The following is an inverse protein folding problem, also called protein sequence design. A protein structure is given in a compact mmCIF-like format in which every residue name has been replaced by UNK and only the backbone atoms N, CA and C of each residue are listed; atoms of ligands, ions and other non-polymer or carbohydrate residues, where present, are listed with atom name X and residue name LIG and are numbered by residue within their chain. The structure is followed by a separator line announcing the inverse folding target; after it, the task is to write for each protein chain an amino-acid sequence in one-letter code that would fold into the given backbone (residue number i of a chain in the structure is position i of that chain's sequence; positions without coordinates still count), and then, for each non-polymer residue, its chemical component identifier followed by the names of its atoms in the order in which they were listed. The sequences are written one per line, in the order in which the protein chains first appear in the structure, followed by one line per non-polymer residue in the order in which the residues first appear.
data_IF_188625566999
#
_entry.id   IF_188625566999
#
_cell.length_a   1.000
_cell.length_b   1.000
_cell.length_c   1.000
_cell.angle_alpha   90.00
_cell.angle_beta   90.00
_cell.angle_gamma   90.00
#
_symmetry.space_group_name_H-M   'P 1'
#
loop_
_entity.id
_entity.type
_entity.pdbx_description
1 polymer ?
#
# COMPACT_ATOMS: atom_id res chain seq x y z
N UNK A 1 25.08 31.83 40.55
CA UNK A 1 24.63 32.11 39.12
C UNK A 1 25.56 31.07 38.14
N UNK A 2 27.06 30.62 38.43
CA UNK A 2 27.20 29.94 37.69
C UNK A 2 27.24 28.78 36.93
N UNK A 3 26.13 28.12 37.68
CA UNK A 3 25.97 26.67 37.32
C UNK A 3 24.21 26.75 36.56
N UNK A 4 23.58 27.94 37.00
CA UNK A 4 22.34 27.86 35.86
C UNK A 4 22.64 27.81 34.02
N UNK A 5 23.32 28.81 33.70
CA UNK A 5 23.84 28.95 32.22
C UNK A 5 23.95 27.07 31.73
N UNK A 6 24.42 26.05 32.75
CA UNK A 6 24.82 24.80 32.57
C UNK A 6 23.40 23.93 32.06
N UNK A 7 22.29 23.88 33.24
CA UNK A 7 21.20 23.70 32.97
C UNK A 7 20.06 24.33 31.79
N UNK A 8 20.95 25.57 31.95
CA UNK A 8 19.85 26.24 30.65
C UNK A 8 20.45 25.33 29.39
N UNK A 9 21.97 25.56 28.94
CA UNK A 9 21.60 24.27 28.11
C UNK A 9 21.55 23.37 27.82
N UNK A 10 21.57 22.70 28.94
CA UNK A 10 21.22 21.39 28.93
C UNK A 10 19.85 20.99 28.77
N UNK A 11 18.82 21.70 28.95
CA UNK A 11 17.45 21.94 28.41
C UNK A 11 17.43 22.59 27.14
N UNK A 12 18.23 23.20 26.49
CA UNK A 12 18.24 24.08 25.45
C UNK A 12 17.90 22.85 24.30
N UNK A 13 19.16 21.77 24.71
CA UNK A 13 19.55 20.12 24.22
C UNK A 13 18.79 19.30 24.16
N UNK A 14 18.10 19.24 25.16
CA UNK A 14 16.76 18.12 25.43
C UNK A 14 15.99 18.92 24.60
N UNK A 15 15.34 20.13 24.11
CA UNK A 15 14.43 20.60 23.40
C UNK A 15 14.72 20.74 22.10
N UNK A 16 15.75 20.51 21.69
CA UNK A 16 16.57 20.37 20.15
C UNK A 16 16.16 18.62 19.71
N UNK A 17 16.30 18.28 20.83
CA UNK A 17 16.72 16.84 20.57
C UNK A 17 14.67 16.52 20.45
N UNK A 18 14.23 16.94 20.96
CA UNK A 18 12.35 16.30 20.96
C UNK A 18 11.78 16.69 19.61
N UNK A 19 12.15 18.03 19.21
CA UNK A 19 11.88 18.81 17.94
C UNK A 19 12.65 17.82 16.73
N UNK A 20 13.16 16.89 16.96
CA UNK A 20 14.39 16.31 15.66
C UNK A 20 12.86 14.71 15.45
N UNK A 21 12.38 14.51 16.32
CA UNK A 21 11.39 13.20 16.42
C UNK A 21 9.95 13.84 16.01
N UNK A 22 9.83 15.06 15.59
CA UNK A 22 8.55 15.09 15.02
C UNK A 22 8.26 14.62 13.85
N UNK A 23 9.50 14.39 12.53
CA UNK A 23 9.53 14.78 11.06
C UNK A 23 9.63 13.68 10.87
N UNK A 24 8.42 12.27 11.48
CA UNK A 24 8.60 11.04 10.80
C UNK A 24 7.43 11.15 9.13
N UNK A 25 8.14 11.14 8.14
CA UNK A 25 7.21 11.37 7.45
C UNK A 25 6.10 9.89 6.90
N UNK A 26 4.90 10.21 7.38
CA UNK A 26 3.95 8.96 7.26
C UNK A 26 4.52 8.24 5.51
N UNK A 27 3.98 6.87 6.26
CA UNK A 27 4.76 6.12 5.38
C UNK A 27 4.01 6.28 3.83
N UNK A 28 4.23 6.59 2.43
CA UNK A 28 3.47 6.85 1.57
C UNK A 28 2.54 6.03 1.12
N UNK A 29 2.48 5.09 1.04
CA UNK A 29 1.35 3.61 0.84
C UNK A 29 0.31 4.34 2.50
N UNK A 30 0.38 4.07 3.28
CA UNK A 30 -0.52 4.35 4.59
C UNK A 30 -1.15 5.78 4.19
N UNK A 31 -0.42 6.97 3.50
CA UNK A 31 -1.15 8.33 3.37
C UNK A 31 -2.14 7.93 2.21
N UNK A 32 -1.54 7.28 1.08
CA UNK A 32 -2.30 7.19 0.07
C UNK A 32 -3.85 5.96 -0.28
N UNK A 33 -4.06 5.12 1.11
CA UNK A 33 -4.72 4.49 1.78
C UNK A 33 -5.72 5.41 2.26
N UNK A 34 -5.47 6.36 3.28
CA UNK A 34 -6.15 7.34 3.81
C UNK A 34 -7.02 8.33 2.65
N UNK A 35 -6.33 8.22 1.91
CA UNK A 35 -6.38 9.21 0.67
C UNK A 35 -7.55 8.52 -0.16
N UNK A 36 -7.76 7.36 -0.48
CA UNK A 36 -8.49 6.18 -1.28
C UNK A 36 -9.62 6.31 -1.50
N UNK A 37 -10.49 6.20 -2.27
CA UNK A 37 -12.11 5.71 -2.00
C UNK A 37 -12.67 4.38 -2.33
N UNK A 38 -13.45 4.15 -1.86
CA UNK A 38 -14.08 2.80 -2.53
C UNK A 38 -14.15 2.35 -4.29
N UNK A 39 -13.65 1.24 -4.25
CA UNK A 39 -13.40 1.19 -5.73
C UNK A 39 -12.17 1.91 -6.99
N UNK A 40 -11.06 2.53 -5.55
CA UNK A 40 -10.02 2.51 -5.93
C UNK A 40 -9.65 1.08 -6.15
N UNK A 41 -8.59 1.34 -7.74
CA UNK A 41 -7.89 -0.12 -7.59
C UNK A 41 -6.64 -0.10 -8.11
N UNK A 42 -5.62 -1.00 -7.67
CA UNK A 42 -4.30 -0.95 -8.58
C UNK A 42 -3.99 -2.52 -8.87
N UNK A 43 -3.31 -2.61 -10.30
CA UNK A 43 -2.96 -4.24 -10.89
C UNK A 43 -1.52 -3.90 -10.47
N UNK A 44 -1.47 -5.00 -10.29
CA UNK A 44 0.10 -6.06 -10.20
C UNK A 44 0.07 -7.05 -11.23
N UNK A 45 1.97 -6.47 -11.81
CA UNK A 45 1.96 -7.70 -12.52
C UNK A 45 3.17 -8.11 -12.41
N UNK A 46 2.89 -9.33 -11.97
CA UNK A 46 3.82 -10.13 -11.70
C UNK A 46 4.17 -11.54 -11.99
N UNK A 47 5.54 -11.65 -12.70
CA UNK A 47 5.53 -13.31 -13.45
C UNK A 47 4.80 -13.57 -14.61
N UNK A 48 3.92 -15.01 -13.87
CA UNK A 48 2.74 -15.21 -14.73
C UNK A 48 1.86 -14.83 -13.93
N UNK A 49 1.31 -14.00 -13.43
CA UNK A 49 0.38 -13.73 -12.56
C UNK A 49 -0.06 -11.68 -12.85
N UNK A 50 -1.23 -11.91 -12.35
CA UNK A 50 -2.10 -10.77 -12.43
C UNK A 50 -2.22 -10.51 -11.13
N UNK A 51 -1.92 -9.35 -9.84
CA UNK A 51 -2.68 -9.37 -8.88
C UNK A 51 -3.91 -8.07 -8.75
N UNK A 52 -4.46 -8.32 -8.47
CA UNK A 52 -5.77 -6.94 -8.61
C UNK A 52 -6.09 -6.32 -6.50
N UNK A 53 -5.64 -5.21 -6.54
CA UNK A 53 -5.87 -4.81 -5.34
C UNK A 53 -6.99 -3.37 -5.16
N UNK A 54 -7.61 -3.94 -4.73
CA UNK A 54 -8.97 -2.61 -4.56
C UNK A 54 -9.38 -2.13 -2.81
N UNK A 55 -9.64 -1.10 -3.32
CA UNK A 55 -10.47 -0.57 -2.06
C UNK A 55 -12.03 -1.17 -2.16
N UNK A 56 -12.57 -2.00 -1.07
CA UNK A 56 -13.48 -2.55 -1.15
C UNK A 56 -14.44 -1.58 -0.25
N UNK A 57 -14.02 -1.45 1.31
CA UNK A 57 -14.81 -0.46 2.13
C UNK A 57 -13.33 0.57 2.74
N UNK A 58 -14.41 1.45 3.23
CA UNK A 58 -13.95 2.24 4.19
C UNK A 58 -14.27 2.78 5.51
N UNK A 59 -13.86 2.28 6.35
CA UNK A 59 -14.67 2.77 7.66
C UNK A 59 -13.68 4.08 8.40
N UNK A 60 -14.62 5.10 8.10
CA UNK A 60 -14.00 6.81 8.88
C UNK A 60 -14.05 6.42 10.13
N UNK A 61 -14.99 6.16 10.61
CA UNK A 61 -15.59 6.02 12.22
C UNK A 61 -14.14 5.36 12.99
N UNK A 62 -13.95 4.37 12.63
CA UNK A 62 -13.06 3.29 13.81
C UNK A 62 -11.33 3.27 12.54
N UNK A 63 -11.24 4.24 11.63
CA UNK A 63 -9.92 4.59 11.11
C UNK A 63 -9.63 3.26 10.13
N UNK A 64 -10.34 2.44 9.51
CA UNK A 64 -9.81 1.30 9.05
C UNK A 64 -9.92 1.22 7.33
N UNK A 65 -9.42 0.41 6.43
CA UNK A 65 -9.85 0.05 5.06
C UNK A 65 -9.94 -0.86 5.05
N UNK A 66 -11.11 -1.89 4.26
CA UNK A 66 -11.21 -2.96 3.79
C UNK A 66 -10.39 -2.99 2.49
N UNK A 67 -9.09 -4.08 2.23
CA UNK A 67 -9.14 -4.14 0.67
C UNK A 67 -8.96 -5.70 0.59
N UNK A 68 -9.39 -5.94 -0.58
CA UNK A 68 -9.63 -6.85 -1.44
C UNK A 68 -8.15 -7.16 -2.46
N UNK A 69 -7.99 -8.72 -2.63
CA UNK A 69 -7.01 -8.72 -3.35
C UNK A 69 -7.38 -10.11 -4.12
N UNK A 70 -7.22 -9.70 -5.75
CA UNK A 70 -7.79 -11.14 -6.42
C UNK A 70 -6.28 -11.19 -7.34
N UNK A 71 -6.20 -12.32 -7.32
CA UNK A 71 -5.23 -13.37 -7.94
C UNK A 71 -5.62 -14.10 -9.59
N UNK A 72 -5.07 -13.74 -10.75
CA UNK A 72 -5.15 -14.68 -11.78
C UNK A 72 -4.08 -14.84 -12.34
N UNK A 73 -3.65 -16.20 -13.44
CA UNK A 73 -2.93 -16.69 -13.81
C UNK A 73 -2.96 -15.80 -15.37
N UNK A 74 -1.64 -14.99 -15.60
CA UNK A 74 -1.83 -14.43 -17.06
C UNK A 74 -2.60 -15.42 -18.22
N UNK A 75 -2.27 -16.29 -18.12
CA UNK A 75 -3.12 -17.14 -19.43
C UNK A 75 -4.00 -17.55 -19.21
N UNK A 76 -4.96 -17.58 -18.04
CA UNK A 76 -6.27 -17.61 -18.06
C UNK A 76 -7.20 -16.11 -17.86
N UNK A 77 -6.16 -14.93 -18.04
CA UNK A 77 -7.21 -13.92 -18.39
C UNK A 77 -7.54 -13.30 -19.79
N UNK A 78 -8.96 -13.21 -20.03
CA UNK A 78 -9.37 -12.76 -21.33
C UNK A 78 -9.06 -11.12 -21.14
N UNK A 79 -7.47 -11.22 -22.24
CA UNK A 79 -7.55 -9.36 -22.48
C UNK A 79 -8.72 -8.77 -22.95
N UNK A 80 -9.43 -9.07 -23.46
CA UNK A 80 -10.69 -8.56 -23.84
C UNK A 80 -11.30 -7.69 -23.15
N UNK A 81 -11.42 -8.67 -21.93
CA UNK A 81 -11.41 -7.50 -20.75
C UNK A 81 -10.61 -6.69 -20.05
N UNK A 82 -11.59 -5.71 -19.34
CA UNK A 82 -10.68 -4.40 -18.51
C UNK A 82 -10.64 -5.32 -17.18
N UNK A 83 -9.60 -5.25 -16.36
CA UNK A 83 -9.75 -5.84 -15.14
C UNK A 83 -10.70 -5.27 -13.70
N UNK A 84 -11.58 -4.08 -14.19
CA UNK A 84 -12.69 -3.79 -13.88
C UNK A 84 -14.10 -4.69 -14.28
N UNK A 85 -14.27 -4.45 -15.59
CA UNK A 85 -14.99 -6.14 -15.54
C UNK A 85 -15.08 -7.10 -14.93
N UNK A 86 -13.82 -7.86 -15.22
CA UNK A 86 -13.88 -8.88 -14.69
C UNK A 86 -13.51 -8.57 -13.16
N UNK A 87 -13.46 -8.24 -12.30
CA UNK A 87 -13.84 -7.85 -10.82
C UNK A 87 -15.26 -8.32 -10.90
N UNK A 88 -16.02 -7.25 -11.58
CA UNK A 88 -17.44 -7.09 -11.48
C UNK A 88 -18.32 -8.30 -11.97
N UNK A 89 -17.40 -9.03 -13.08
CA UNK A 89 -18.16 -10.51 -13.08
C UNK A 89 -17.55 -11.39 -12.16
N UNK A 90 -17.15 -11.24 -10.67
CA UNK A 90 -17.15 -12.00 -9.53
C UNK A 90 -15.15 -12.65 -10.00
N UNK A 91 -15.17 -12.18 -10.62
CA UNK A 91 -13.41 -12.56 -10.72
C UNK A 91 -13.37 -14.03 -11.41
N UNK A 92 -13.94 -14.50 -12.41
CA UNK A 92 -13.24 -15.83 -12.94
C UNK A 92 -12.68 -16.41 -13.19
N UNK A 93 -11.85 -17.53 -12.91
CA UNK A 93 -10.66 -18.16 -13.17
C UNK A 93 -9.81 -17.76 -12.32
N UNK A 94 -10.29 -16.79 -11.21
CA UNK A 94 -9.44 -16.11 -10.04
C UNK A 94 -8.37 -17.55 -8.99
N UNK A 95 -7.29 -17.56 -8.81
CA UNK A 95 -6.68 -18.53 -7.80
C UNK A 95 -6.57 -18.41 -6.56
N UNK A 96 -6.88 -16.80 -6.29
CA UNK A 96 -6.90 -16.34 -4.90
C UNK A 96 -7.91 -14.92 -4.70
N UNK A 97 -8.95 -14.80 -3.49
CA UNK A 97 -9.89 -14.01 -3.43
C UNK A 97 -9.45 -13.97 -2.19
N UNK A 98 -8.72 -12.90 -1.00
CA UNK A 98 -9.00 -12.63 -0.46
C UNK A 98 -9.06 -11.10 0.26
N UNK A 99 -9.44 -10.64 1.50
CA UNK A 99 -9.94 -10.00 2.55
C UNK A 99 -9.19 -9.04 3.05
N UNK A 100 -8.64 -8.26 3.20
CA UNK A 100 -7.91 -7.97 4.36
C UNK A 100 -8.39 -7.10 5.41
N UNK A 101 -8.81 -6.78 6.32
CA UNK A 101 -9.09 -5.44 7.17
C UNK A 101 -7.66 -5.01 7.80
N UNK A 102 -7.39 -3.29 7.75
CA UNK A 102 -6.58 -2.70 8.36
C UNK A 102 -7.11 -1.63 8.60
N UNK A 103 -6.18 -1.16 10.09
CA UNK A 103 -6.35 -0.41 10.94
C UNK A 103 -4.89 0.45 10.46
N UNK A 104 -5.99 1.90 9.79
CA UNK A 104 -4.80 2.86 9.42
C UNK A 104 -4.04 3.65 10.55
N UNK A 105 -4.57 3.75 11.86
CA UNK A 105 -3.61 4.21 13.04
C UNK A 105 -2.86 3.59 13.17
N UNK A 106 -2.75 2.23 13.66
CA UNK A 106 -1.56 1.18 13.65
C UNK A 106 -0.88 0.91 12.77
N UNK A 107 -1.41 0.88 11.13
CA UNK A 107 -0.74 0.09 10.01
C UNK A 107 -0.56 -1.27 10.26
N UNK A 108 -1.44 -1.79 10.48
CA UNK A 108 -1.83 -3.21 10.87
C UNK A 108 -3.20 -4.03 10.41
N UNK A 109 -2.66 -5.06 9.54
CA UNK A 109 -3.96 -5.96 9.13
C UNK A 109 -4.64 -6.70 10.46
N UNK A 110 -5.93 -6.31 11.01
CA UNK A 110 -6.45 -6.44 11.98
C UNK A 110 -6.89 -8.42 11.47
N UNK A 111 -7.70 -8.12 10.33
CA UNK A 111 -8.30 -9.92 10.31
C UNK A 111 -8.18 -9.93 8.79
N UNK A 112 -8.10 -11.47 8.43
CA UNK A 112 -7.75 -11.61 6.74
C UNK A 112 -8.88 -12.53 6.59
N UNK A 113 -9.99 -12.72 5.54
CA UNK A 113 -10.68 -13.64 5.16
C UNK A 113 -10.75 -13.66 3.50
N UNK A 114 -10.36 -15.63 3.48
CA UNK A 114 -10.65 -16.05 2.23
C UNK A 114 -11.46 -16.05 1.76
N UNK A 115 -12.12 -15.37 0.61
CA UNK A 115 -13.32 -15.39 -0.34
C UNK A 115 -13.40 -16.79 -0.64
N UNK A 116 -12.30 -17.12 -1.25
CA UNK A 116 -12.11 -18.49 -1.99
C UNK A 116 -11.86 -19.65 -1.49
N UNK A 117 -12.04 -19.80 -0.06
CA UNK A 117 -11.89 -20.81 0.80
C UNK A 117 -12.82 -20.89 1.54
N UNK A 118 -13.89 -19.42 1.91
CA UNK A 118 -15.22 -19.11 2.79
C UNK A 118 -14.62 -19.01 4.37
N UNK A 119 -13.53 -18.86 4.73
CA UNK A 119 -12.66 -18.83 6.08
C UNK A 119 -11.93 -17.40 6.02
N UNK A 120 -11.57 -17.43 7.74
CA UNK A 120 -10.29 -16.84 8.27
C UNK A 120 -9.08 -16.93 8.21
N UNK A 121 -8.61 -16.65 7.31
CA UNK A 121 -6.53 -17.06 7.33
C UNK A 121 -6.08 -16.45 8.16
N UNK A 122 -5.22 -17.08 9.08
CA UNK A 122 -3.93 -16.43 9.75
C UNK A 122 -2.98 -16.11 8.63
N UNK A 123 -2.39 -14.91 8.61
CA UNK A 123 -1.50 -14.55 7.68
C UNK A 123 0.23 -14.72 8.61
N UNK A 124 0.17 -15.60 9.38
CA UNK A 124 1.51 -15.91 10.36
C UNK A 124 2.78 -16.51 9.11
N UNK A 125 2.08 -16.98 8.32
CA UNK A 125 2.96 -17.96 7.96
C UNK A 125 2.99 -17.72 6.03
N UNK A 126 1.90 -16.66 5.70
CA UNK A 126 1.56 -16.14 4.43
C UNK A 126 2.26 -15.14 3.87
N UNK A 127 3.28 -14.58 3.44
CA UNK A 127 3.86 -13.37 2.37
C UNK A 127 2.41 -12.63 1.72
N UNK A 128 1.54 -11.70 1.69
CA UNK A 128 1.04 -11.50 0.60
C UNK A 128 1.92 -10.06 0.35
N UNK A 129 1.35 -9.86 -0.91
CA UNK A 129 1.97 -8.38 -1.34
C UNK A 129 1.46 -7.37 -0.63
N UNK A 130 0.02 -6.89 -0.14
CA UNK A 130 -0.47 -6.06 1.07
C UNK A 130 0.27 -6.36 2.13
N UNK A 131 0.76 -7.06 3.13
CA UNK A 131 1.28 -7.12 4.09
C UNK A 131 2.34 -6.35 3.71
N UNK A 132 3.69 -6.50 2.62
CA UNK A 132 4.98 -6.37 2.22
C UNK A 132 4.47 -4.62 2.30
N UNK A 133 3.88 -4.34 1.35
CA UNK A 133 3.41 -2.67 1.05
C UNK A 133 2.74 -1.76 2.76
N UNK A 134 2.38 -2.78 3.39
CA UNK A 134 2.12 -2.27 4.67
C UNK A 134 3.65 -1.96 5.29
N UNK A 135 4.45 -3.05 5.32
CA UNK A 135 5.72 -2.59 6.08
C UNK A 135 6.61 -2.23 5.60
N UNK A 136 6.55 -2.10 4.30
CA UNK A 136 7.67 -0.62 3.48
C UNK A 136 7.42 0.60 3.52
N UNK A 137 8.64 1.28 4.04
CA UNK A 137 8.77 2.67 4.02
C UNK A 137 8.79 3.19 2.82
N UNK A 138 8.18 3.44 2.12
CA UNK A 138 7.96 3.98 1.07
C UNK A 138 8.13 5.64 1.20
N UNK A 139 8.82 5.86 0.71
CA UNK A 139 9.06 7.81 0.04
C UNK A 139 8.87 8.17 -1.50
N UNK A 140 8.27 9.46 -1.20
CA UNK A 140 8.48 9.98 -2.87
C UNK A 140 10.15 10.34 -3.06
N UNK A 141 9.97 9.79 -4.77
CA UNK A 141 11.24 10.07 -5.21
C UNK A 141 11.08 11.46 -6.23
N UNK A 142 12.04 12.37 -5.91
CA UNK A 142 12.77 13.65 -6.58
C UNK A 142 12.58 13.13 -7.93
N UNK A 143 12.06 14.19 -8.68
CA UNK A 143 12.33 13.87 -9.98
C UNK A 143 13.45 14.24 -10.76
N UNK A 144 14.74 14.98 -10.25
CA UNK A 144 15.80 14.71 -10.55
C UNK A 144 16.68 13.40 -10.20
N UNK A 145 16.17 12.64 -9.09
CA UNK A 145 16.90 11.04 -8.78
C UNK A 145 15.86 10.02 -9.75
N UNK A 146 14.80 10.63 -10.79
CA UNK A 146 14.06 9.67 -11.64
C UNK A 146 15.22 9.05 -12.95
N UNK A 147 14.97 8.06 -12.51
CA UNK A 147 15.70 7.60 -14.27
C UNK A 147 14.92 7.03 -15.09
N UNK A 148 14.80 7.77 -16.40
CA UNK A 148 14.05 7.27 -17.31
C UNK A 148 14.60 5.57 -18.06
N UNK A 149 13.43 4.75 -18.06
CA UNK A 149 14.22 3.42 -18.24
C UNK A 149 12.81 2.85 -19.18
N UNK A 150 13.03 2.72 -20.44
CA UNK A 150 12.62 2.06 -21.56
C UNK A 150 13.30 2.63 -22.83
N UNK A 151 12.78 1.77 -23.83
CA UNK A 151 13.40 2.00 -25.38
C UNK A 151 13.07 3.42 -25.45
N UNK A 152 14.34 4.29 -26.03
CA UNK A 152 14.13 5.26 -26.84
C UNK A 152 12.70 5.71 -27.70
N UNK A 153 12.40 6.60 -27.80
CA UNK A 153 11.42 7.05 -28.26
C UNK A 153 11.71 6.71 -30.39
N UNK A 154 10.73 6.66 -30.87
CA UNK A 154 10.90 5.92 -32.30
C UNK A 154 10.93 7.44 -32.69
N UNK A 155 12.14 6.92 -34.18
CA UNK A 155 12.10 8.47 -34.66
C UNK A 155 11.32 9.23 -35.05
N UNK A 156 10.76 10.49 -34.85
CA UNK A 156 9.56 11.49 -35.27
C UNK A 156 8.60 11.22 -34.33
N UNK A 157 8.55 10.34 -32.95
CA UNK A 157 7.55 11.01 -31.54
C UNK A 157 8.23 11.74 -30.48
N UNK A 158 7.69 13.15 -30.87
CA UNK A 158 8.16 14.04 -29.57
C UNK A 158 7.69 13.80 -28.65
N UNK A 159 8.37 13.82 -27.44
CA UNK A 159 7.72 13.16 -25.85
C UNK A 159 6.54 14.22 -25.71
#
# INVERSE_FOLDING_TARGET
MRNLHKYFILLLFLFLTFSIRVFSEDNLFKKRLKEAKKGDFVVFEYNKLYSSLSVFEIDTENNRVILEEIIIPKDSFDKKLSFRDWIEKKANESTSWTMYEIDLSENKIIDTYSVSRNCFIDLKNQISITTKLLDLDLSKLLDRDRKKIGPPPSVGEVD
#
